data_IF_195605178772
#
_entry.id   IF_195605178772
#
_cell.length_a   1.000
_cell.length_b   1.000
_cell.length_c   1.000
_cell.angle_alpha   90.00
_cell.angle_beta   90.00
_cell.angle_gamma   90.00
#
_symmetry.space_group_name_H-M   'P 1'
#
loop_
_entity.id
_entity.type
_entity.pdbx_description
1 polymer ?
#
# COMPACT_ATOMS: atom_id res chain seq x y z
N UNK A 1 10.18 34.68 -2.87
CA UNK A 1 8.50 34.45 -3.22
C UNK A 1 7.99 34.63 -4.80
N UNK A 2 9.46 34.87 -5.63
CA UNK A 2 9.42 34.75 -6.98
C UNK A 2 8.88 33.53 -7.49
N UNK A 3 9.33 32.12 -6.95
CA UNK A 3 9.21 30.70 -7.50
C UNK A 3 8.00 30.46 -7.23
N UNK A 4 7.20 31.03 -6.22
CA UNK A 4 5.72 30.46 -5.83
C UNK A 4 4.52 30.77 -6.90
N UNK A 5 5.29 32.91 -6.83
CA UNK A 5 4.23 33.28 -8.17
C UNK A 5 4.01 32.75 -9.31
N UNK A 6 5.32 32.25 -9.59
CA UNK A 6 5.85 31.57 -10.96
C UNK A 6 4.87 30.24 -11.27
N UNK A 7 5.13 29.65 -9.93
CA UNK A 7 4.39 28.25 -9.85
C UNK A 7 2.72 28.55 -9.94
N UNK A 8 2.55 29.85 -9.42
CA UNK A 8 0.95 29.78 -9.00
C UNK A 8 0.38 29.90 -10.71
N UNK A 9 0.85 30.97 -11.44
CA UNK A 9 1.20 31.77 -12.77
C UNK A 9 0.41 30.52 -13.96
N UNK A 10 2.04 29.53 -13.80
CA UNK A 10 1.78 28.24 -14.42
C UNK A 10 0.07 27.07 -14.10
N UNK A 11 0.16 27.34 -13.22
CA UNK A 11 -1.18 26.56 -12.71
C UNK A 11 -2.05 27.35 -13.09
N UNK A 12 -2.40 28.25 -13.04
CA UNK A 12 -3.34 29.19 -13.53
C UNK A 12 -3.20 29.76 -14.65
N UNK A 13 -2.68 29.10 -15.37
CA UNK A 13 -2.48 29.24 -17.26
C UNK A 13 -2.21 28.07 -18.08
N UNK A 14 -2.69 27.13 -17.04
CA UNK A 14 -2.31 25.74 -17.35
C UNK A 14 -1.21 25.56 -18.11
N UNK A 15 0.30 25.53 -18.22
CA UNK A 15 1.42 25.70 -18.49
C UNK A 15 2.40 25.10 -17.51
N UNK A 16 1.74 24.42 -16.60
CA UNK A 16 2.90 23.81 -15.95
C UNK A 16 2.64 22.01 -16.01
N UNK A 17 3.83 21.93 -16.18
CA UNK A 17 4.30 20.13 -16.76
C UNK A 17 5.19 20.11 -15.35
N UNK A 18 5.11 18.79 -14.72
CA UNK A 18 6.10 17.71 -13.65
C UNK A 18 7.67 17.50 -14.52
N UNK A 19 8.29 18.24 -13.94
CA UNK A 19 9.66 18.34 -14.16
C UNK A 19 10.61 16.92 -14.17
N UNK A 20 9.98 16.15 -14.46
CA UNK A 20 10.53 14.53 -13.95
C UNK A 20 10.98 14.21 -12.97
N UNK A 21 11.41 12.90 -12.66
CA UNK A 21 11.92 12.33 -11.42
C UNK A 21 13.14 12.13 -11.30
N UNK A 22 14.43 12.27 -10.03
CA UNK A 22 15.47 11.67 -9.97
C UNK A 22 15.00 10.11 -9.12
N UNK A 23 15.65 9.17 -9.78
CA UNK A 23 15.74 8.10 -9.64
C UNK A 23 16.89 7.83 -8.73
N UNK A 24 16.74 7.03 -7.57
CA UNK A 24 17.97 6.28 -6.46
C UNK A 24 17.42 5.03 -6.50
N UNK A 25 18.12 4.25 -5.58
CA UNK A 25 18.23 2.69 -5.40
C UNK A 25 18.26 2.53 -3.86
N UNK A 26 17.43 2.11 -3.24
CA UNK A 26 17.52 2.09 -1.89
C UNK A 26 17.29 0.60 -1.48
N UNK A 27 18.18 -0.27 -0.71
CA UNK A 27 18.38 -1.47 -0.59
C UNK A 27 17.94 -2.06 0.82
N UNK A 28 17.06 -1.77 1.75
CA UNK A 28 16.67 -2.36 2.63
C UNK A 28 15.34 -2.67 2.79
N UNK A 29 14.92 -3.81 3.36
CA UNK A 29 15.69 -5.02 2.79
C UNK A 29 15.59 -5.65 1.31
N UNK A 30 15.10 -5.43 0.66
CA UNK A 30 14.41 -5.45 -1.00
C UNK A 30 14.60 -4.24 -1.40
N UNK A 31 15.78 -4.71 -2.60
CA UNK A 31 16.28 -3.21 -3.65
C UNK A 31 14.65 -2.69 -4.23
N UNK A 32 14.49 -1.07 -4.25
CA UNK A 32 13.32 0.00 -4.38
C UNK A 32 14.00 0.65 -4.93
N UNK A 33 13.67 1.15 -6.06
CA UNK A 33 13.91 2.36 -6.91
C UNK A 33 12.81 3.20 -6.62
N UNK A 34 13.39 4.60 -6.06
CA UNK A 34 12.79 5.27 -5.86
C UNK A 34 12.71 6.72 -6.77
N UNK A 35 11.60 7.27 -6.82
CA UNK A 35 11.61 8.44 -8.18
C UNK A 35 11.06 9.26 -7.01
N UNK A 36 12.24 10.31 -6.91
CA UNK A 36 12.12 11.92 -6.37
C UNK A 36 11.77 13.17 -7.10
N UNK A 37 10.31 13.09 -6.64
CA UNK A 37 10.18 14.79 -7.64
C UNK A 37 10.81 15.56 -7.15
N UNK A 38 10.92 16.68 -8.47
CA UNK A 38 11.70 17.92 -7.63
C UNK A 38 10.73 18.78 -6.60
N UNK A 39 11.60 19.78 -5.57
CA UNK A 39 10.70 20.78 -4.56
C UNK A 39 9.50 21.36 -5.00
N UNK A 40 9.53 21.90 -6.23
CA UNK A 40 8.58 22.72 -7.09
C UNK A 40 7.25 21.76 -6.72
N UNK A 41 7.24 20.59 -7.68
CA UNK A 41 6.28 19.52 -7.61
C UNK A 41 6.13 19.17 -6.79
N UNK A 42 7.05 19.03 -6.10
CA UNK A 42 6.57 18.52 -4.50
C UNK A 42 5.77 18.93 -3.67
N UNK A 43 5.77 20.55 -3.96
CA UNK A 43 4.50 21.70 -3.76
C UNK A 43 2.91 21.45 -4.36
N UNK A 44 3.35 21.05 -5.59
CA UNK A 44 1.67 20.65 -6.25
C UNK A 44 1.29 19.24 -5.00
N UNK A 45 2.23 18.57 -5.78
CA UNK A 45 2.04 17.33 -4.43
C UNK A 45 0.89 17.58 -2.81
N UNK A 46 1.24 18.15 -2.58
CA UNK A 46 1.30 18.69 -1.26
C UNK A 46 -0.47 19.59 -1.45
N UNK A 47 -0.58 20.18 -3.03
CA UNK A 47 -1.48 20.76 -2.79
C UNK A 47 -2.78 20.04 -2.74
N UNK A 48 -2.20 18.99 -4.12
CA UNK A 48 -3.64 18.19 -4.59
C UNK A 48 -3.84 17.59 -3.38
N UNK A 49 -3.12 17.17 -2.37
CA UNK A 49 -3.00 16.24 -1.32
C UNK A 49 -4.41 16.82 -0.19
N UNK A 50 -3.92 17.54 -0.03
CA UNK A 50 -4.51 18.84 0.88
C UNK A 50 -5.97 18.94 0.82
N UNK A 51 -6.45 19.41 -1.02
CA UNK A 51 -7.22 19.55 -0.97
C UNK A 51 -8.51 18.56 -1.37
N UNK A 52 -7.83 16.95 -1.81
CA UNK A 52 -8.74 15.98 -2.32
C UNK A 52 -8.64 14.46 -1.02
N UNK A 53 -7.36 14.55 -0.20
CA UNK A 53 -7.72 13.71 0.91
C UNK A 53 -8.93 13.88 1.83
N UNK A 54 -9.48 14.61 1.93
CA UNK A 54 -10.33 14.92 2.88
C UNK A 54 -11.50 14.29 2.54
N UNK A 55 -11.95 14.36 1.32
CA UNK A 55 -13.35 14.25 0.20
C UNK A 55 -12.78 12.21 0.14
N UNK A 56 -11.42 12.08 -0.12
CA UNK A 56 -11.39 10.37 -0.44
C UNK A 56 -11.46 9.88 1.19
N UNK A 57 -10.49 10.24 1.73
CA UNK A 57 -10.52 9.47 3.29
C UNK A 57 -12.07 9.08 3.75
N UNK A 58 -13.19 10.02 3.70
CA UNK A 58 -14.55 9.46 3.91
C UNK A 58 -15.09 8.71 3.10
N UNK A 59 -14.98 8.42 2.16
CA UNK A 59 -15.08 7.01 1.08
C UNK A 59 -14.55 6.05 1.23
N UNK A 60 -12.91 5.76 1.90
CA UNK A 60 -12.44 4.69 2.23
C UNK A 60 -13.05 4.03 3.37
N UNK A 61 -12.61 2.56 3.13
CA UNK A 61 -13.69 1.71 4.36
C UNK A 61 -12.64 2.12 5.27
N UNK A 62 -13.54 1.98 6.63
CA UNK A 62 -12.58 1.93 7.42
C UNK A 62 -11.64 0.61 8.14
N UNK A 63 -11.77 -0.31 7.61
CA UNK A 63 -10.34 -1.36 7.99
C UNK A 63 -9.49 -1.06 6.89
N UNK A 64 -9.20 0.29 5.97
CA UNK A 64 -7.62 0.36 5.05
C UNK A 64 -7.18 1.19 6.05
N UNK A 65 -5.80 0.87 6.39
CA UNK A 65 -4.88 1.25 7.31
C UNK A 65 -3.28 2.03 6.99
N UNK A 66 -3.08 2.06 5.31
CA UNK A 66 -1.98 2.30 4.89
C UNK A 66 -1.83 3.92 4.57
N UNK A 67 -1.32 4.72 4.94
CA UNK A 67 -1.00 6.35 4.24
C UNK A 67 -2.45 7.13 4.47
N UNK A 68 -2.72 7.24 6.02
CA UNK A 68 -4.18 7.86 6.22
C UNK A 68 -3.94 8.54 8.11
N UNK A 69 -4.11 9.36 7.76
CA UNK A 69 -4.62 10.32 9.68
C UNK A 69 -5.23 9.44 10.37
N UNK A 70 -4.70 9.50 11.27
CA UNK A 70 -4.89 8.47 12.71
C UNK A 70 -5.04 7.07 12.25
N UNK A 71 -4.75 6.85 10.93
CA UNK A 71 -4.66 5.24 10.91
C UNK A 71 -2.64 4.56 11.23
N UNK A 72 -2.43 4.01 10.75
CA UNK A 72 -1.13 3.12 10.66
C UNK A 72 -0.40 1.67 11.08
N UNK A 73 0.07 1.02 11.24
CA UNK A 73 0.62 -0.39 11.51
C UNK A 73 -0.25 -0.71 12.65
N UNK A 74 -0.12 -0.06 13.70
CA UNK A 74 -0.31 -0.69 14.83
C UNK A 74 -1.63 -0.77 15.46
N UNK A 75 -2.59 0.10 14.21
CA UNK A 75 -4.11 0.25 14.15
C UNK A 75 -4.47 -1.15 13.89
N UNK A 76 -3.49 -1.59 12.44
CA UNK A 76 -3.94 -2.31 11.52
C UNK A 76 -4.04 -3.79 12.42
N UNK A 77 -2.97 -4.06 13.44
CA UNK A 77 -2.66 -5.19 14.28
C UNK A 77 -3.57 -5.18 15.06
N UNK A 78 -3.59 -3.93 15.81
CA UNK A 78 -4.96 -4.27 16.78
C UNK A 78 -6.10 -4.55 16.39
N UNK A 79 -7.03 -4.12 15.06
CA UNK A 79 -7.62 -4.36 14.75
C UNK A 79 -7.92 -6.01 14.43
N UNK A 80 -6.64 -6.47 13.94
CA UNK A 80 -6.77 -7.40 13.30
C UNK A 80 -6.50 -8.54 14.57
N UNK A 81 -6.52 -8.47 15.72
CA UNK A 81 -6.54 -9.44 16.74
C UNK A 81 -8.16 -9.13 17.22
N UNK A 82 -8.77 -8.20 17.04
CA UNK A 82 -9.85 -7.90 17.56
C UNK A 82 -10.70 -8.63 16.56
N UNK A 83 -10.17 -9.05 15.43
CA UNK A 83 -11.29 -9.82 14.27
C UNK A 83 -11.17 -11.15 14.82
N UNK A 84 -9.68 -11.29 15.00
CA UNK A 84 -9.63 -12.63 15.51
C UNK A 84 -10.41 -13.77 16.77
N UNK A 85 -10.35 -12.13 17.68
CA UNK A 85 -11.23 -12.38 18.86
C UNK A 85 -12.88 -12.76 18.57
N UNK A 86 -13.45 -12.14 17.49
CA UNK A 86 -14.77 -12.26 16.82
C UNK A 86 -14.97 -13.72 15.79
N UNK A 87 -13.89 -14.13 15.36
CA UNK A 87 -13.77 -15.12 14.51
C UNK A 87 -13.91 -16.41 15.40
N UNK A 88 -12.70 -15.98 16.13
CA UNK A 88 -12.97 -17.49 17.02
C UNK A 88 -13.53 -18.09 18.00
N UNK A 89 -14.29 -16.56 18.20
CA UNK A 89 -15.56 -16.96 19.45
C UNK A 89 -14.34 -16.79 20.55
N UNK A 90 -13.31 -16.08 20.86
CA UNK A 90 -11.87 -15.96 22.19
C UNK A 90 -11.31 -17.13 22.20
N UNK A 91 -11.26 -17.86 20.66
CA UNK A 91 -10.21 -19.18 21.01
C UNK A 91 -10.55 -20.06 21.24
N UNK A 92 -12.20 -19.93 21.21
CA UNK A 92 -13.06 -21.60 21.29
C UNK A 92 -13.01 -21.97 19.72
N UNK A 93 -12.97 -21.85 18.83
CA UNK A 93 -13.22 -22.00 17.39
C UNK A 93 -11.56 -21.95 16.26
N UNK A 94 -11.44 -22.16 15.32
CA UNK A 94 -10.34 -22.16 14.46
C UNK A 94 -10.68 -21.28 14.30
N UNK A 95 -9.50 -20.35 13.90
CA UNK A 95 -9.59 -19.50 12.47
C UNK A 95 -8.38 -19.41 11.61
N UNK A 96 -8.73 -19.50 10.41
CA UNK A 96 -7.89 -19.30 9.46
C UNK A 96 -7.87 -17.73 8.72
N UNK A 97 -6.89 -17.59 8.49
CA UNK A 97 -6.62 -15.99 7.49
C UNK A 97 -6.27 -16.44 6.18
N UNK A 98 -6.72 -15.87 5.21
CA UNK A 98 -5.64 -15.44 3.87
C UNK A 98 -5.57 -14.59 4.40
N UNK A 99 -4.02 -14.72 3.44
CA UNK A 99 -3.16 -13.41 3.41
C UNK A 99 -2.94 -13.09 1.99
N UNK A 100 -3.02 -12.22 1.10
CA UNK A 100 -2.18 -11.68 -0.06
C UNK A 100 -1.42 -11.01 -0.06
N UNK A 101 -0.80 -10.06 -1.32
CA UNK A 101 0.10 -9.51 -1.81
C UNK A 101 -0.03 -9.28 -2.90
N UNK A 102 0.41 -7.93 -3.71
CA UNK A 102 0.20 -7.72 -4.89
C UNK A 102 1.36 -7.63 -5.89
N UNK A 103 1.59 -7.99 -6.82
CA UNK A 103 2.89 -8.42 -7.17
C UNK A 103 3.20 -6.91 -8.00
N UNK A 104 4.67 -6.77 -7.44
CA UNK A 104 4.82 -5.06 -7.91
C UNK A 104 4.18 -3.86 -7.98
N UNK A 105 3.01 -3.85 -7.15
CA UNK A 105 2.03 -2.98 -6.78
C UNK A 105 2.41 -1.17 -7.55
N UNK A 106 3.18 -0.80 -7.20
CA UNK A 106 3.01 0.73 -7.55
C UNK A 106 3.34 0.61 -9.08
N UNK A 107 4.51 -0.35 -9.85
CA UNK A 107 4.48 -0.14 -10.73
C UNK A 107 3.30 -1.08 -11.93
N UNK A 108 1.93 -1.88 -11.38
CA UNK A 108 1.51 -2.53 -12.28
C UNK A 108 -0.27 -1.47 -11.84
N UNK A 109 0.35 -0.53 -11.93
CA UNK A 109 -1.10 0.78 -11.65
C UNK A 109 -1.46 1.06 -13.35
N UNK A 110 -2.65 0.38 -13.44
CA UNK A 110 -2.95 1.37 -14.83
C UNK A 110 -3.38 2.64 -15.15
N UNK A 111 -2.66 3.61 -15.88
CA UNK A 111 -3.17 5.30 -15.74
C UNK A 111 -4.82 5.03 -16.21
N UNK A 112 -4.96 4.61 -17.78
CA UNK A 112 -6.51 4.60 -18.01
C UNK A 112 -7.47 4.24 -16.77
N UNK A 113 -7.14 2.81 -16.08
CA UNK A 113 -8.11 2.81 -15.43
C UNK A 113 -8.20 3.94 -14.02
N UNK A 114 -7.07 4.53 -13.69
CA UNK A 114 -7.04 5.33 -12.50
C UNK A 114 -7.43 6.64 -13.18
N UNK A 115 -7.28 7.06 -13.59
CA UNK A 115 -7.76 8.46 -14.41
C UNK A 115 -9.87 8.18 -14.59
N UNK A 116 -9.84 7.12 -14.99
CA UNK A 116 -11.57 6.35 -15.10
C UNK A 116 -12.71 6.45 -13.58
N UNK A 117 -11.01 6.06 -12.90
CA UNK A 117 -12.42 5.93 -11.36
C UNK A 117 -11.88 7.59 -10.72
N UNK A 118 -10.85 8.52 -10.52
CA UNK A 118 -11.27 9.33 -10.57
C UNK A 118 -12.17 10.63 -11.24
N UNK A 119 -11.75 10.51 -12.23
CA UNK A 119 -13.28 11.10 -13.22
C UNK A 119 -14.52 11.04 -12.90
N UNK A 120 -14.91 9.73 -11.89
CA UNK A 120 -16.40 9.52 -11.29
C UNK A 120 -16.12 10.19 -10.21
N UNK A 121 -15.47 10.56 -9.29
CA UNK A 121 -14.91 11.58 -8.01
C UNK A 121 -14.83 13.17 -8.50
N UNK A 122 -13.88 13.16 -9.11
CA UNK A 122 -13.57 14.68 -9.60
C UNK A 122 -14.44 15.31 -10.85
N UNK A 123 -15.53 16.53 -10.47
CA UNK A 123 -15.33 17.48 -11.82
C UNK A 123 -15.45 18.24 -11.88
N UNK A 124 -14.37 18.94 -11.38
CA UNK A 124 -13.74 19.77 -11.71
C UNK A 124 -12.43 19.87 -12.61
N UNK A 125 -12.83 19.72 -14.07
CA UNK A 125 -11.40 19.84 -15.00
C UNK A 125 -10.53 20.55 -14.39
N UNK A 126 -10.30 21.32 -14.01
CA UNK A 126 -8.84 21.70 -13.56
C UNK A 126 -7.88 21.10 -12.53
N UNK A 127 -8.84 20.66 -11.56
CA UNK A 127 -8.12 19.89 -10.63
C UNK A 127 -7.38 18.62 -11.40
N UNK A 128 -8.81 18.05 -12.04
CA UNK A 128 -8.24 16.78 -13.15
C UNK A 128 -7.31 17.13 -14.52
N UNK A 129 -7.06 17.72 -14.77
CA UNK A 129 -5.85 18.48 -15.88
C UNK A 129 -4.45 18.21 -14.89
N UNK A 130 -4.76 18.71 -13.72
CA UNK A 130 -3.31 19.18 -12.76
C UNK A 130 -2.89 17.35 -12.31
N UNK A 131 -4.27 16.75 -12.23
CA UNK A 131 -3.82 15.40 -11.85
C UNK A 131 -3.52 14.28 -13.10
N UNK A 132 -3.69 15.13 -14.29
CA UNK A 132 -3.44 14.60 -14.94
C UNK A 132 -1.73 14.31 -15.37
N UNK A 133 -1.37 15.96 -15.25
CA UNK A 133 0.30 16.29 -15.52
C UNK A 133 0.71 15.33 -14.32
N UNK A 134 0.30 15.08 -13.38
CA UNK A 134 0.81 14.03 -11.77
C UNK A 134 1.13 12.21 -12.46
N UNK A 135 -0.21 12.34 -12.91
CA UNK A 135 0.04 10.88 -13.45
C UNK A 135 0.57 10.51 -14.64
N UNK A 136 0.64 11.47 -15.77
CA UNK A 136 1.14 11.08 -17.09
C UNK A 136 2.54 11.47 -16.91
N UNK A 137 2.70 11.86 -15.91
CA UNK A 137 4.65 12.07 -15.52
C UNK A 137 5.73 11.35 -15.27
N UNK A 138 5.26 10.18 -15.02
CA UNK A 138 6.08 9.05 -14.95
C UNK A 138 5.58 7.30 -15.68
N UNK A 139 6.26 6.79 -16.46
CA UNK A 139 5.40 5.52 -16.44
C UNK A 139 6.90 4.54 -16.22
N UNK A 140 6.10 3.14 -15.55
CA UNK A 140 7.36 2.56 -15.51
C UNK A 140 7.54 1.84 -16.74
N UNK A 141 8.61 1.63 -17.32
CA UNK A 141 9.09 0.85 -18.23
C UNK A 141 9.04 -0.31 -18.03
N UNK A 142 8.37 -0.62 -17.87
CA UNK A 142 8.08 -2.41 -17.99
C UNK A 142 9.00 -2.24 -19.42
N UNK A 143 10.02 -2.69 -19.73
CA UNK A 143 10.92 -3.58 -20.63
C UNK A 143 10.24 -5.10 -20.67
N UNK A 144 9.15 -5.15 -21.31
CA UNK A 144 8.91 -6.77 -21.67
C UNK A 144 9.82 -6.51 -22.67
N UNK A 145 11.00 -7.34 -22.55
CA UNK A 145 11.57 -7.94 -23.60
C UNK A 145 10.46 -8.67 -24.53
N UNK A 146 9.91 -8.35 -25.30
CA UNK A 146 8.70 -9.01 -26.11
C UNK A 146 9.71 -8.26 -27.59
N UNK A 147 9.57 -9.54 -28.37
CA UNK A 147 9.96 -9.86 -29.41
C UNK A 147 9.75 -8.44 -30.55
N UNK A 148 11.37 -8.03 -31.58
CA UNK A 148 11.11 -6.87 -32.50
C UNK A 148 9.94 -6.85 -33.51
N UNK A 149 9.57 -7.89 -32.99
CA UNK A 149 8.02 -7.94 -34.42
C UNK A 149 6.75 -7.64 -33.79
N UNK A 150 6.69 -7.36 -32.54
CA UNK A 150 5.40 -6.53 -31.89
C UNK A 150 5.51 -4.95 -32.05
N UNK A 151 6.64 -4.40 -32.12
CA UNK A 151 6.94 -2.72 -31.89
C UNK A 151 6.44 -1.63 -33.00
N UNK A 152 5.62 -2.44 -33.93
CA UNK A 152 4.68 -1.69 -34.97
C UNK A 152 3.30 -1.86 -35.28
N UNK A 153 2.90 -2.54 -34.44
CA UNK A 153 1.52 -2.46 -33.88
C UNK A 153 1.41 -2.15 -32.79
N UNK A 154 2.27 -2.21 -31.75
CA UNK A 154 2.07 -1.11 -30.08
C UNK A 154 1.96 0.45 -29.99
N UNK A 155 2.39 0.72 -31.49
CA UNK A 155 2.49 2.65 -31.63
C UNK A 155 1.45 2.78 -31.42
N UNK A 156 0.49 2.73 -31.24
CA UNK A 156 -1.03 3.10 -31.64
C UNK A 156 -1.67 3.84 -29.93
N UNK A 157 -1.57 3.09 -29.10
CA UNK A 157 -1.52 2.92 -27.51
C UNK A 157 -0.70 2.05 -26.88
N UNK A 158 0.07 2.90 -26.59
CA UNK A 158 1.56 2.83 -25.29
C UNK A 158 0.48 3.15 -23.97
N UNK A 159 -0.06 1.56 -23.15
CA UNK A 159 -0.67 2.15 -22.01
C UNK A 159 0.26 2.25 -21.12
N UNK A 160 0.48 3.40 -20.25
CA UNK A 160 1.10 3.76 -19.36
C UNK A 160 0.88 3.24 -18.02
N UNK A 161 1.55 2.73 -17.50
CA UNK A 161 1.38 1.94 -16.10
C UNK A 161 2.58 2.49 -14.90
N UNK A 162 1.83 2.38 -13.60
CA UNK A 162 2.87 2.61 -12.66
C UNK A 162 2.93 4.29 -11.72
N UNK A 163 2.94 4.36 -10.72
CA UNK A 163 3.10 5.36 -10.10
C UNK A 163 4.83 5.35 -9.41
N UNK A 164 5.56 6.72 -9.40
CA UNK A 164 6.52 7.23 -8.46
C UNK A 164 6.00 6.33 -7.38
N UNK A 165 7.12 5.58 -6.76
CA UNK A 165 7.15 5.43 -4.94
C UNK A 165 8.23 6.19 -4.52
N UNK A 166 7.76 6.89 -3.66
CA UNK A 166 8.09 7.95 -3.01
C UNK A 166 7.40 9.55 -3.26
N UNK A 167 6.40 9.93 -3.75
CA UNK A 167 5.75 10.80 -3.75
C UNK A 167 4.59 10.89 -3.10
N UNK A 168 3.85 11.75 -2.53
CA UNK A 168 2.65 11.81 -1.80
C UNK A 168 1.30 11.73 -2.16
N UNK A 169 1.38 11.71 -3.49
CA UNK A 169 -0.11 11.64 -4.37
C UNK A 169 0.00 10.24 -4.61
N UNK A 170 1.17 9.56 -5.28
CA UNK A 170 1.10 8.30 -5.48
C UNK A 170 0.36 7.58 -3.96
N UNK A 171 0.76 7.97 -3.08
CA UNK A 171 0.39 7.12 -1.89
C UNK A 171 -1.41 7.11 -1.68
N UNK A 172 -1.77 8.08 -2.24
CA UNK A 172 -3.28 8.94 -1.82
C UNK A 172 -3.97 8.17 -3.52
N UNK A 173 -3.21 7.98 -4.21
CA UNK A 173 -3.72 7.82 -5.76
C UNK A 173 -4.27 5.78 -5.51
N UNK A 174 -2.50 5.37 -4.73
CA UNK A 174 -2.66 3.83 -5.32
C UNK A 174 -4.12 3.01 -4.14
N UNK A 175 -4.61 4.29 -2.49
CA UNK A 175 -5.54 4.25 -1.94
C UNK A 175 -6.99 4.11 -2.81
N UNK A 176 -7.10 5.22 -3.56
CA UNK A 176 -8.31 5.45 -4.49
C UNK A 176 -8.20 4.41 -5.35
N UNK A 177 -7.35 3.73 -5.72
CA UNK A 177 -7.39 2.50 -7.05
C UNK A 177 -7.98 1.76 -5.97
N UNK A 178 -7.33 0.95 -5.01
CA UNK A 178 -7.80 -0.17 -4.31
C UNK A 178 -9.03 -0.24 -3.35
N UNK A 179 -9.59 1.21 -3.51
CA UNK A 179 -10.81 1.13 -2.77
C UNK A 179 -11.95 0.65 -3.46
N UNK A 180 -11.87 0.74 -4.78
CA UNK A 180 -12.58 -0.23 -5.65
C UNK A 180 -12.77 -1.50 -5.42
N UNK A 181 -11.41 -2.14 -4.96
CA UNK A 181 -11.35 -3.77 -3.94
C UNK A 181 -11.97 -3.63 -3.02
N UNK A 182 -12.01 -2.78 -2.45
CA UNK A 182 -12.30 -2.46 -1.06
C UNK A 182 -13.85 -2.96 -1.02
N UNK A 183 -14.14 -1.71 -1.70
CA UNK A 183 -15.78 -1.80 -1.97
C UNK A 183 -16.47 -3.02 -2.88
N UNK A 184 -15.59 -3.46 -3.45
CA UNK A 184 -16.22 -5.36 -3.56
C UNK A 184 -16.17 -5.86 -2.36
N UNK A 185 -15.31 -6.04 -2.06
CA UNK A 185 -14.81 -7.20 -0.97
C UNK A 185 -16.15 -6.92 0.12
N UNK A 186 -16.17 -5.54 0.38
CA UNK A 186 -17.36 -5.05 0.94
C UNK A 186 -19.05 -5.50 0.85
N UNK A 187 -18.85 -5.15 -0.02
CA UNK A 187 -20.39 -5.22 -0.61
C UNK A 187 -20.71 -6.24 -1.52
N UNK A 188 -19.95 -6.35 -2.27
CA UNK A 188 -20.33 -7.72 -2.80
C UNK A 188 -19.89 -8.74 -2.24
N UNK A 189 -18.75 -8.95 -2.26
CA UNK A 189 -18.32 -10.47 -1.11
C UNK A 189 -18.94 -10.70 -0.09
N UNK A 190 -19.18 -9.25 0.66
CA UNK A 190 -19.73 -8.92 1.74
C UNK A 190 -18.79 -9.61 2.88
N UNK A 191 -17.30 -9.72 2.56
CA UNK A 191 -16.66 -9.95 3.61
C UNK A 191 -16.50 -9.00 5.00
N UNK A 192 -17.13 -9.71 6.45
CA UNK A 192 -17.61 -8.87 7.30
C UNK A 192 -15.47 -8.66 7.70
N UNK A 193 -14.51 -9.77 7.96
CA UNK A 193 -13.47 -9.20 8.74
C UNK A 193 -12.52 -9.29 7.39
N UNK A 194 -12.30 -8.00 7.44
CA UNK A 194 -11.12 -7.61 5.92
C UNK A 194 -10.40 -6.86 6.85
N UNK A 195 -9.42 -6.87 6.15
CA UNK A 195 -8.68 -5.92 6.82
C UNK A 195 -7.32 -5.89 5.48
N UNK A 196 -6.92 -3.65 4.89
CA UNK A 196 -6.32 -3.57 3.89
C UNK A 196 -4.57 -3.06 4.92
N UNK A 197 -3.59 -2.86 4.09
CA UNK A 197 -2.82 -1.99 4.15
C UNK A 197 -1.65 -2.26 2.83
N UNK A 198 -2.13 -1.21 1.96
CA UNK A 198 -1.76 -0.64 0.80
C UNK A 198 -1.88 -1.69 -0.18
N UNK A 199 -0.99 -2.75 -0.08
CA UNK A 199 -0.87 -3.71 -1.21
C UNK A 199 -1.09 -5.42 -0.55
N UNK A 200 -0.75 -5.13 1.00
CA UNK A 200 -0.76 -6.64 1.84
C UNK A 200 -2.61 -6.59 2.19
N UNK A 201 -3.06 -7.51 2.58
CA UNK A 201 -4.16 -8.00 3.01
C UNK A 201 -4.67 -9.57 3.28
N UNK A 202 -5.70 -9.21 4.61
CA UNK A 202 -5.70 -10.38 5.12
C UNK A 202 -7.68 -9.93 5.23
N UNK A 203 -8.21 -11.48 5.48
CA UNK A 203 -9.43 -11.92 5.64
C UNK A 203 -9.67 -13.49 6.84
N UNK A 204 -9.79 -13.00 7.58
CA UNK A 204 -10.18 -14.04 8.34
C UNK A 204 -11.64 -14.62 8.70
N UNK A 205 -11.82 -15.91 9.09
CA UNK A 205 -13.04 -16.53 8.85
C UNK A 205 -12.54 -17.95 9.43
N UNK A 206 -13.46 -18.45 10.15
CA UNK A 206 -13.79 -19.59 10.43
C UNK A 206 -13.78 -20.69 9.37
N UNK A 207 -14.27 -20.98 7.81
CA UNK A 207 -14.26 -21.67 6.91
C UNK A 207 -13.03 -21.58 6.16
N UNK A 208 -12.20 -22.54 5.84
CA UNK A 208 -11.09 -22.69 4.98
C UNK A 208 -11.69 -22.75 3.51
N UNK A 209 -12.70 -23.21 2.94
CA UNK A 209 -13.28 -23.43 2.01
C UNK A 209 -13.75 -21.96 0.89
N UNK A 210 -14.82 -21.62 2.21
CA UNK A 210 -15.05 -20.07 1.82
C UNK A 210 -14.24 -19.22 1.74
N UNK A 211 -12.72 -19.39 2.33
CA UNK A 211 -11.66 -18.75 1.72
C UNK A 211 -10.68 -18.74 0.51
N UNK A 212 -10.69 -20.01 0.22
CA UNK A 212 -10.86 -20.91 -1.05
C UNK A 212 -11.53 -20.13 -2.11
N UNK A 213 -12.61 -20.39 -1.98
CA UNK A 213 -14.05 -19.60 -3.22
C UNK A 213 -13.89 -18.20 -3.41
N UNK A 214 -13.71 -17.28 -1.78
CA UNK A 214 -13.06 -16.10 -2.12
C UNK A 214 -12.23 -15.82 -2.93
N UNK A 215 -11.17 -16.63 -2.84
CA UNK A 215 -9.28 -16.04 -3.46
C UNK A 215 -9.66 -16.08 -4.78
N UNK A 216 -10.89 -16.90 -5.56
CA UNK A 216 -10.38 -16.68 -6.85
C UNK A 216 -11.82 -15.86 -7.17
N UNK A 217 -12.11 -15.37 -6.69
CA UNK A 217 -13.13 -14.46 -6.83
C UNK A 217 -12.08 -12.75 -6.90
N UNK A 218 -11.51 -12.95 -5.98
CA UNK A 218 -10.57 -11.89 -5.66
C UNK A 218 -9.60 -11.51 -6.77
N UNK A 219 -9.31 -13.04 -6.74
CA UNK A 219 -7.89 -12.93 -8.36
C UNK A 219 -9.04 -12.62 -9.87
N UNK A 220 -10.08 -12.80 -9.97
CA UNK A 220 -10.36 -12.47 -10.95
C UNK A 220 -10.95 -10.88 -11.47
N UNK A 221 -11.80 -10.70 -10.22
CA UNK A 221 -11.56 -8.67 -9.79
C UNK A 221 -10.44 -8.36 -10.37
N UNK A 222 -9.33 -8.27 -9.15
CA UNK A 222 -7.85 -7.80 -9.23
C UNK A 222 -7.43 -7.82 -10.51
N UNK A 223 -7.30 -9.11 -11.91
CA UNK A 223 -7.03 -9.40 -12.82
C UNK A 223 -8.02 -8.81 -14.13
N UNK A 224 -9.05 -8.77 -13.68
CA UNK A 224 -9.89 -8.43 -14.70
C UNK A 224 -10.40 -6.66 -14.83
N UNK A 225 -10.75 -6.43 -13.36
CA UNK A 225 -11.50 -4.73 -13.08
C UNK A 225 -10.03 -4.61 -12.99
N UNK A 226 -9.02 -4.65 -12.28
CA UNK A 226 -7.92 -3.19 -11.93
C UNK A 226 -6.74 -4.03 -12.63
N UNK A 227 -6.68 -4.98 -13.73
CA UNK A 227 -5.48 -5.39 -14.01
C UNK A 227 -3.81 -5.41 -13.16
N UNK A 228 -4.01 -5.90 -12.08
CA UNK A 228 -3.22 -6.07 -10.81
C UNK A 228 -3.17 -7.89 -10.87
N UNK A 229 -1.86 -8.09 -10.15
CA UNK A 229 -1.61 -9.58 -10.59
C UNK A 229 -1.38 -9.91 -8.68
N UNK A 230 -2.02 -11.00 -8.50
CA UNK A 230 -1.39 -11.30 -6.73
C UNK A 230 -0.08 -11.69 -7.31
N UNK A 231 0.90 -12.09 -5.66
CA UNK A 231 1.88 -12.35 -5.29
C UNK A 231 1.74 -13.83 -4.94
N UNK A 232 1.76 -14.70 -6.10
CA UNK A 232 1.48 -16.61 -5.74
C UNK A 232 1.98 -17.17 -4.64
N UNK A 233 3.71 -16.43 -4.65
CA UNK A 233 4.96 -17.28 -3.27
C UNK A 233 4.03 -16.77 -1.77
N UNK A 234 3.47 -15.07 -1.68
CA UNK A 234 3.00 -14.55 -0.48
C UNK A 234 1.22 -15.11 -0.27
N UNK A 235 0.75 -15.63 -1.04
CA UNK A 235 -0.96 -16.18 -0.73
C UNK A 235 -1.05 -16.92 -0.26
N UNK A 236 -1.39 -17.48 0.83
CA UNK A 236 -1.87 -18.13 1.50
C UNK A 236 -2.83 -18.05 2.54
N UNK A 237 -3.59 -19.31 2.81
CA UNK A 237 -4.27 -19.82 3.77
C UNK A 237 -3.82 -20.53 4.86
N UNK A 238 -3.73 -20.23 6.54
CA UNK A 238 -3.15 -20.55 7.34
C UNK A 238 -4.06 -20.52 8.73
N UNK A 239 -3.62 -21.21 9.41
CA UNK A 239 -4.45 -21.25 10.87
C UNK A 239 -4.09 -20.04 12.11
N UNK A 240 -4.75 -19.37 12.62
CA UNK A 240 -3.84 -18.37 13.87
C UNK A 240 -3.01 -19.13 14.55
N UNK A 241 -3.13 -20.27 14.91
CA UNK A 241 -2.71 -20.97 16.16
C UNK A 241 -1.12 -21.31 15.23
N UNK A 242 -0.67 -21.80 14.30
CA UNK A 242 0.23 -21.39 13.27
C UNK A 242 1.51 -20.28 12.93
N UNK A 243 0.92 -19.46 13.58
CA UNK A 243 1.23 -17.97 13.61
C UNK A 243 1.30 -17.67 12.23
N UNK A 244 0.76 -16.47 11.67
CA UNK A 244 0.51 -15.59 10.77
C UNK A 244 1.20 -14.29 10.59
N UNK A 245 1.70 -14.20 9.72
CA UNK A 245 2.74 -13.24 9.35
C UNK A 245 2.44 -12.18 8.70
N UNK A 246 2.18 -11.12 9.75
CA UNK A 246 1.36 -9.80 8.99
C UNK A 246 1.90 -8.31 9.87
N UNK A 247 2.28 -7.37 8.90
CA UNK A 247 2.78 -6.36 9.07
C UNK A 247 3.88 -6.18 10.00
N UNK A 248 4.64 -7.00 9.93
CA UNK A 248 6.17 -6.85 10.81
C UNK A 248 6.06 -7.81 11.76
N UNK A 249 4.84 -8.26 12.13
CA UNK A 249 4.46 -8.85 13.43
C UNK A 249 3.79 -10.53 12.74
N UNK A 250 4.57 -11.81 13.42
CA UNK A 250 3.68 -12.93 13.63
C UNK A 250 3.07 -13.15 14.89
N UNK A 251 1.51 -13.18 14.34
CA UNK A 251 -0.01 -13.37 15.50
C UNK A 251 0.05 -14.53 15.75
N UNK A 252 -0.09 -15.09 16.72
CA UNK A 252 -0.71 -16.34 17.64
C UNK A 252 -1.93 -15.77 18.39
N UNK A 253 -2.96 -17.05 18.68
CA UNK A 253 -3.66 -17.28 19.64
C UNK A 253 -4.05 -15.95 20.51
N UNK A 254 -2.84 -15.68 21.49
CA UNK A 254 -2.67 -15.55 22.58
C UNK A 254 -1.83 -14.60 22.55
N UNK A 255 -0.81 -13.85 21.62
CA UNK A 255 0.38 -13.11 21.58
C UNK A 255 0.81 -13.01 20.37
N UNK A 256 1.43 -12.27 19.86
CA UNK A 256 2.33 -11.72 18.79
C UNK A 256 3.70 -11.76 18.85
N UNK A 257 4.73 -11.82 18.06
CA UNK A 257 5.85 -11.86 18.33
C UNK A 257 6.64 -10.95 16.92
N UNK A 258 7.50 -10.34 17.09
CA UNK A 258 8.16 -9.58 16.15
C UNK A 258 8.90 -10.41 15.13
N UNK A 259 8.72 -10.24 13.73
CA UNK A 259 9.03 -11.03 12.75
C UNK A 259 10.45 -11.24 12.62
N UNK A 260 11.18 -12.70 12.43
CA UNK A 260 12.57 -12.65 12.91
C UNK A 260 13.26 -12.23 12.19
N UNK A 261 12.81 -11.62 10.69
CA UNK A 261 14.38 -10.45 10.24
C UNK A 261 14.15 -9.22 10.38
N UNK A 262 12.56 -8.73 10.53
CA UNK A 262 12.37 -7.65 11.46
C UNK A 262 13.70 -7.51 13.02
N UNK A 263 13.43 -8.83 13.88
CA UNK A 263 14.29 -9.02 14.76
C UNK A 263 15.89 -8.93 14.48
N UNK A 264 16.00 -9.71 13.55
CA UNK A 264 17.51 -9.62 13.02
C UNK A 264 18.00 -8.47 12.91
N UNK A 265 17.22 -7.94 12.12
CA UNK A 265 17.66 -6.22 11.16
C UNK A 265 17.63 -5.04 12.37
N UNK A 266 16.84 -5.01 13.01
CA UNK A 266 16.96 -4.59 14.70
C UNK A 266 18.21 -4.42 15.49
N UNK A 267 19.03 -6.32 15.56
CA UNK A 267 19.99 -6.34 16.27
C UNK A 267 21.19 -5.73 15.46
N UNK A 268 21.11 -5.95 14.69
CA UNK A 268 22.12 -5.64 13.42
C UNK A 268 22.60 -4.23 13.76
N UNK A 269 21.50 -3.23 12.91
CA UNK A 269 21.18 -2.09 13.36
C UNK A 269 22.22 -1.68 14.48
N UNK A 270 21.28 -1.87 15.75
CA UNK A 270 21.96 -1.89 17.66
C UNK A 270 23.36 -1.94 17.60
N UNK A 271 23.44 -2.81 16.74
CA UNK A 271 25.27 -3.10 17.17
C UNK A 271 25.96 -2.20 15.69
N UNK A 272 25.61 -1.58 15.08
CA UNK A 272 26.46 -1.01 14.20
C UNK A 272 26.43 0.50 14.33
N UNK A 273 25.41 0.85 14.91
CA UNK A 273 25.18 2.32 15.54
C UNK A 273 24.06 2.62 16.34
N UNK A 274 24.38 1.90 17.48
CA UNK A 274 23.67 2.11 18.79
C UNK A 274 23.47 3.29 19.29
N UNK A 275 22.56 4.46 18.33
CA UNK A 275 22.16 5.64 18.85
C UNK A 275 20.61 5.43 20.06
N UNK A 276 20.66 6.60 20.87
CA UNK A 276 19.54 6.95 21.77
C UNK A 276 18.46 6.79 21.34
N UNK A 277 18.28 7.47 20.13
CA UNK A 277 17.02 7.54 19.58
C UNK A 277 16.44 6.31 18.82
N UNK A 278 17.42 5.42 18.24
CA UNK A 278 16.67 4.10 17.65
C UNK A 278 16.86 2.84 18.44
N UNK A 279 17.65 2.96 19.84
CA UNK A 279 16.72 2.42 20.94
C UNK A 279 15.72 2.35 21.38
N UNK A 280 15.08 4.20 21.55
CA UNK A 280 13.74 4.32 21.98
C UNK A 280 12.93 4.15 21.16
N UNK A 281 13.29 4.11 19.22
CA UNK A 281 12.53 3.82 19.12
C UNK A 281 11.96 2.14 19.26
N UNK A 282 12.76 1.57 19.05
CA UNK A 282 13.10 0.15 18.89
C UNK A 282 11.98 -0.20 20.23
N UNK A 283 12.56 0.04 21.35
CA UNK A 283 11.94 0.02 22.78
C UNK A 283 10.00 0.26 22.65
N UNK A 284 9.77 1.54 22.08
CA UNK A 284 8.55 1.54 21.31
C UNK A 284 7.79 0.88 20.68
N UNK A 285 8.46 0.63 19.84
CA UNK A 285 7.39 -0.95 18.57
C UNK A 285 7.25 -2.11 19.50
N UNK A 286 8.79 -2.56 20.60
CA UNK A 286 8.61 -3.65 21.33
C UNK A 286 7.11 -3.88 22.52
N UNK A 287 6.83 -2.41 22.66
CA UNK A 287 5.41 -2.46 23.78
C UNK A 287 3.93 -3.35 23.09
N UNK A 288 4.35 -3.24 21.15
CA UNK A 288 3.17 -3.63 21.27
C UNK A 288 2.74 -5.18 20.49
N UNK A 289 4.03 -5.72 21.44
CA UNK A 289 4.01 -7.20 21.53
C UNK A 289 5.22 -8.13 22.12
N UNK A 290 4.93 -9.08 22.61
CA UNK A 290 5.41 -10.02 23.22
C UNK A 290 6.83 -10.18 23.01
N UNK A 291 7.51 -8.24 23.46
CA UNK A 291 8.98 -8.15 23.42
C UNK A 291 9.79 -8.33 24.68
N UNK A 292 9.14 -8.47 25.69
CA UNK A 292 10.04 -7.96 26.96
C UNK A 292 11.21 -9.04 26.97
N UNK A 293 11.47 -10.22 26.61
CA UNK A 293 12.73 -10.56 26.44
C UNK A 293 14.02 -9.95 25.44
N UNK A 294 13.36 -9.73 24.16
CA UNK A 294 13.90 -8.46 23.48
C UNK A 294 14.63 -7.11 24.02
N UNK A 295 13.51 -6.92 24.53
CA UNK A 295 14.04 -4.92 25.55
C UNK A 295 14.63 -5.49 26.23
N UNK A 296 14.68 -6.21 27.06
CA UNK A 296 15.74 -6.67 28.33
C UNK A 296 17.21 -7.19 27.68
N UNK A 297 17.49 -7.62 26.46
CA UNK A 297 18.49 -7.50 25.77
C UNK A 297 19.07 -6.08 25.05
N UNK A 298 18.04 -5.01 24.89
CA UNK A 298 18.64 -4.12 24.42
C UNK A 298 19.04 -2.99 25.35
N UNK A 299 18.14 -3.08 26.35
CA UNK A 299 18.73 -2.76 27.58
C UNK A 299 19.49 -2.99 28.40
N UNK A 300 20.73 -3.98 28.14
CA UNK A 300 22.43 -4.51 28.74
C UNK A 300 22.91 -4.12 27.87
#
# INVERSE_FOLDING_TARGET
>A
MDNIISLHNDIKDKTYRHSGYQSFNISDPKPRNIHKATVRDRVVHHLIYKELYPYFDSEFIHDSYSCRINKGTHRAINRFRDFHHKVSYNNTRTCYVLKCDIKKFFASIDHTILKKILERHIKDKDIFWLLEQVIDSFSSSTVSSMSTLSAIAESVIKIKKGLPLGNLTSQLLVNIYMNEFDQYVKRELKVKYYIRYADDFVILQNDKMYLESILLKIKEFLEKGLKLDLHSDKVFIKTIGSGVDFLGWVHFSKHRVLRTSTKRRMMKRLRENPNTESVQSYLGMLKHGDGYKLRNKILK
#
